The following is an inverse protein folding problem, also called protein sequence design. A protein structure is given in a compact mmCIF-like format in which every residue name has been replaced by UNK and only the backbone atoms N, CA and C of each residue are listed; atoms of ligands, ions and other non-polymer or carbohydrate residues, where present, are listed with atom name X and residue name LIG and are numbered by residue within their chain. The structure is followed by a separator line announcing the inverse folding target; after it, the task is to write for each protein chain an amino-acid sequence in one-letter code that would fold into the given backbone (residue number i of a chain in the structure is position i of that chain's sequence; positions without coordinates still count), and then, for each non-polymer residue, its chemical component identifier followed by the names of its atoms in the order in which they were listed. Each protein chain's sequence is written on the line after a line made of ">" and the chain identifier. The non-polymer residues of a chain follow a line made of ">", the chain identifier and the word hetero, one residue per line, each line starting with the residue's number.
data_IF_728308044471
#
_entry.id   IF_728308044471
#
_cell.length_a   1.000
_cell.length_b   1.000
_cell.length_c   1.000
_cell.angle_alpha   90.00
_cell.angle_beta   90.00
_cell.angle_gamma   90.00
#
_symmetry.space_group_name_H-M   'P 1'
#
loop_
_entity.id
_entity.type
_entity.pdbx_description
1 polymer ?
#
# COMPACT_ATOMS: atom_id res chain seq x y z
N UNK A 1 10.84 2.95 -6.88
CA UNK A 1 11.80 3.12 -5.60
C UNK A 1 12.00 4.64 -5.28
N UNK A 2 11.82 5.74 -5.26
CA UNK A 2 11.62 6.75 -4.73
C UNK A 2 11.33 6.83 -3.25
N UNK A 3 9.99 6.45 -3.42
CA UNK A 3 8.84 6.57 -2.23
C UNK A 3 9.49 5.63 -0.90
N UNK A 4 10.42 4.33 -1.32
CA UNK A 4 11.18 3.76 -0.16
C UNK A 4 12.28 4.25 0.27
N UNK A 5 12.74 5.12 -0.06
CA UNK A 5 14.17 6.29 -0.21
C UNK A 5 13.70 7.36 0.88
N UNK A 6 12.65 7.64 1.11
CA UNK A 6 11.96 9.04 1.49
C UNK A 6 11.29 8.41 3.37
N UNK A 7 11.31 7.14 3.30
CA UNK A 7 10.83 6.51 4.39
C UNK A 7 12.37 7.02 5.66
N UNK A 8 11.54 7.54 6.99
CA UNK A 8 12.17 8.19 7.89
C UNK A 8 12.93 6.80 9.39
N UNK A 9 13.91 7.38 9.94
CA UNK A 9 13.76 6.55 11.03
C UNK A 9 12.29 6.51 11.88
N UNK A 10 11.94 4.93 11.85
CA UNK A 10 10.83 5.28 12.97
C UNK A 10 9.07 4.67 12.09
N UNK A 11 9.37 5.35 11.02
CA UNK A 11 8.30 4.82 10.09
C UNK A 11 7.57 3.56 9.71
N UNK A 12 6.65 3.04 9.42
CA UNK A 12 6.50 1.53 9.44
C UNK A 12 5.87 2.07 7.54
N UNK A 13 6.11 0.99 7.18
CA UNK A 13 5.62 0.77 5.81
C UNK A 13 5.24 -0.41 5.24
N UNK A 14 4.90 -0.98 3.97
CA UNK A 14 4.25 -2.13 3.07
C UNK A 14 4.34 -1.82 2.04
N UNK A 15 4.30 -2.66 1.20
CA UNK A 15 4.51 -2.75 -0.50
C UNK A 15 3.44 -3.45 -1.06
N UNK A 16 2.23 -3.30 -1.22
CA UNK A 16 1.20 -4.32 -2.40
C UNK A 16 1.32 -3.63 -3.61
N UNK A 17 1.90 -4.91 -4.49
CA UNK A 17 1.30 -4.99 -5.81
C UNK A 17 -0.48 -5.49 -6.27
N UNK A 18 -0.53 -4.68 -7.24
CA UNK A 18 -1.70 -5.25 -7.97
C UNK A 18 -1.85 -4.70 -9.13
N UNK A 19 -2.50 -5.88 -10.08
CA UNK A 19 -2.75 -5.72 -11.12
C UNK A 19 -4.36 -6.35 -10.93
N UNK A 20 -4.59 -7.97 -11.64
CA UNK A 20 -5.64 -8.42 -11.82
C UNK A 20 -5.40 -9.48 -10.62
N UNK A 21 -4.36 -9.44 -9.75
CA UNK A 21 -4.13 -9.90 -8.29
C UNK A 21 -3.83 -9.08 -7.39
N UNK A 22 -3.58 -9.41 -6.19
CA UNK A 22 -2.89 -8.58 -5.37
C UNK A 22 -1.72 -9.39 -4.36
N UNK A 23 -0.78 -8.83 -4.51
CA UNK A 23 0.57 -9.37 -3.54
C UNK A 23 1.31 -8.31 -2.56
N UNK A 24 0.52 -8.53 -1.12
CA UNK A 24 1.46 -7.50 -0.41
C UNK A 24 2.89 -8.32 0.02
N UNK A 25 3.75 -7.87 0.16
CA UNK A 25 5.19 -7.86 0.87
C UNK A 25 4.98 -8.11 2.24
N UNK A 26 4.12 -8.13 2.99
CA UNK A 26 4.27 -8.04 4.03
C UNK A 26 2.33 -8.41 4.81
N UNK A 27 2.60 -9.05 5.39
CA UNK A 27 0.82 -9.29 5.93
C UNK A 27 0.45 -7.62 6.59
N UNK A 28 0.78 -7.15 7.11
CA UNK A 28 0.98 -5.75 7.53
C UNK A 28 2.14 -5.01 7.59
N UNK A 29 1.74 -3.43 7.86
CA UNK A 29 3.41 -2.33 7.64
C UNK A 29 4.44 -2.94 8.74
N UNK A 30 5.40 -2.84 8.24
CA UNK A 30 6.89 -3.35 9.40
C UNK A 30 8.02 -2.14 9.04
N UNK A 31 8.22 -1.90 10.36
CA UNK A 31 9.65 -0.60 10.47
C UNK A 31 10.04 -0.95 9.43
N UNK A 32 10.52 0.29 9.56
CA UNK A 32 11.61 0.61 7.84
C UNK A 32 12.82 0.45 8.30
N UNK A 33 13.27 -1.01 8.66
CA UNK A 33 14.67 -1.03 9.04
C UNK A 33 15.49 -1.96 7.62
N UNK A 34 16.99 -1.74 7.59
CA UNK A 34 17.35 -1.82 6.21
C UNK A 34 17.18 -3.28 5.72
N UNK A 35 16.98 -4.32 6.14
CA UNK A 35 16.69 -5.08 5.89
C UNK A 35 15.24 -5.04 5.00
N UNK A 36 13.77 -5.01 5.56
CA UNK A 36 12.95 -4.36 5.30
C UNK A 36 13.10 -3.58 4.18
N UNK A 37 13.48 -2.52 4.24
CA UNK A 37 13.95 -1.67 2.53
C UNK A 37 14.65 -2.46 1.59
N UNK A 38 15.40 -3.21 2.08
CA UNK A 38 16.34 -4.47 0.86
C UNK A 38 15.46 -5.29 0.44
N UNK A 39 14.53 -6.29 1.33
CA UNK A 39 13.43 -6.85 0.65
C UNK A 39 12.18 -6.39 0.11
N UNK A 40 12.03 -4.74 0.16
CA UNK A 40 11.09 -4.09 -0.73
C UNK A 40 11.52 -3.32 -2.41
N UNK A 41 12.97 -3.34 -1.76
CA UNK A 41 13.40 -3.03 -2.97
C UNK A 41 13.69 -4.67 -4.10
N UNK A 42 14.05 -5.66 -3.47
CA UNK A 42 13.91 -6.03 -4.43
C UNK A 42 12.48 -6.57 -4.79
N UNK A 43 11.25 -6.86 -4.13
CA UNK A 43 9.96 -7.02 -4.43
C UNK A 43 9.60 -6.32 -5.38
N UNK A 44 9.81 -5.08 -5.33
CA UNK A 44 9.53 -4.26 -6.24
C UNK A 44 10.25 -4.56 -7.92
N UNK A 45 11.43 -4.49 -7.76
CA UNK A 45 12.49 -5.03 -9.07
C UNK A 45 11.91 -6.36 -9.71
N UNK A 46 10.96 -7.03 -9.33
CA UNK A 46 10.40 -8.24 -9.75
C UNK A 46 8.90 -8.37 -10.01
N UNK A 47 8.71 -6.75 -9.83
CA UNK A 47 7.02 -6.95 -10.77
C UNK A 47 7.36 -6.82 -11.90
N UNK A 48 6.34 -7.71 -11.95
CA UNK A 48 6.16 -7.47 -13.60
C UNK A 48 4.69 -7.39 -13.77
N UNK A 49 4.20 -6.03 -14.93
CA UNK A 49 2.90 -5.70 -14.91
C UNK A 49 2.32 -6.51 -15.71
N UNK A 50 1.23 -6.87 -15.31
CA UNK A 50 0.41 -8.51 -16.14
C UNK A 50 -0.99 -7.79 -15.95
N UNK A 51 -1.90 -8.26 -17.60
CA UNK A 51 -2.81 -7.76 -17.29
C UNK A 51 -3.79 -6.75 -16.76
N UNK A 52 -4.75 -6.31 -16.21
CA UNK A 52 -5.56 -5.37 -16.42
C UNK A 52 -5.40 -4.25 -14.91
N UNK A 53 -6.09 -3.96 -14.59
CA UNK A 53 -5.87 -2.48 -13.27
C UNK A 53 -7.05 -2.39 -11.75
N UNK A 54 -7.06 -3.48 -11.22
CA UNK A 54 -7.87 -3.51 -9.97
C UNK A 54 -7.86 -2.70 -9.04
N UNK A 55 -7.61 -1.35 -8.72
CA UNK A 55 -7.32 -0.34 -7.90
C UNK A 55 -8.11 -0.96 -6.28
N UNK A 56 -9.67 -1.24 -6.11
CA UNK A 56 -10.35 -0.86 -5.41
C UNK A 56 -9.48 -2.05 -4.37
N UNK A 57 -9.55 -3.44 -4.51
CA UNK A 57 -9.08 -4.61 -3.77
C UNK A 57 -8.08 -3.93 -3.39
N UNK A 58 -7.08 -3.53 -4.14
CA UNK A 58 -5.32 -2.83 -3.34
C UNK A 58 -6.06 -1.80 -2.44
N UNK A 59 -6.81 -0.74 -2.81
CA UNK A 59 -7.10 0.15 -1.55
C UNK A 59 -8.13 -0.41 -0.10
N UNK A 60 -8.76 -1.36 -0.43
CA UNK A 60 -9.16 -1.90 0.53
C UNK A 60 -8.25 -2.47 1.65
N UNK A 61 -7.44 -3.51 0.72
CA UNK A 61 -6.14 -4.05 1.71
C UNK A 61 -4.93 -2.89 2.27
N UNK A 62 -4.73 -1.77 1.34
CA UNK A 62 -4.08 -1.02 2.38
C UNK A 62 -5.12 0.11 3.82
N UNK A 63 -6.24 -0.02 3.14
CA UNK A 63 -7.54 0.29 4.31
C UNK A 63 -7.60 -0.38 5.74
N UNK A 64 -7.72 0.46 7.22
CA UNK A 64 -7.76 -0.25 8.17
C UNK A 64 -9.20 -1.16 8.52
N UNK A 65 -9.13 -2.55 7.89
CA UNK A 65 -10.27 -3.65 7.87
C UNK A 65 -10.79 -4.08 9.52
N UNK A 66 -10.23 -3.62 10.33
CA UNK A 66 -10.55 -4.01 11.79
C UNK A 66 -10.28 -2.73 12.71
N UNK A 67 -11.29 -2.68 13.83
CA UNK A 67 -11.01 -1.37 14.46
C UNK A 67 -9.77 -1.71 15.30
N UNK A 68 -8.83 -2.90 15.45
CA UNK A 68 -7.84 -3.18 16.00
C UNK A 68 -6.51 -2.62 14.82
N UNK A 69 -6.83 -2.60 13.59
CA UNK A 69 -6.24 -2.04 12.55
C UNK A 69 -6.13 -0.12 12.77
N UNK A 70 -7.48 0.07 13.13
CA UNK A 70 -7.39 1.72 12.98
C UNK A 70 -7.13 1.81 14.62
N UNK A 71 -7.32 1.32 15.87
CA UNK A 71 -6.45 1.55 17.53
C UNK A 71 -4.97 1.51 16.93
N UNK A 72 -4.12 0.79 16.34
CA UNK A 72 -2.40 0.39 16.45
C UNK A 72 -2.65 1.24 15.31
N UNK A 73 -3.11 1.83 14.31
CA UNK A 73 -2.75 3.36 13.43
C UNK A 73 -3.17 4.62 14.34
N UNK A 74 -3.96 4.65 15.52
CA UNK A 74 -4.40 6.39 16.02
C UNK A 74 -3.00 7.16 16.36
N UNK A 75 -1.61 6.35 16.64
CA UNK A 75 -0.56 7.01 16.67
C UNK A 75 0.23 7.54 15.53
N UNK A 76 -0.22 7.40 14.78
CA UNK A 76 0.40 7.47 13.14
C UNK A 76 -0.28 8.22 11.84
N UNK A 77 0.58 8.82 11.48
CA UNK A 77 0.07 9.72 10.16
C UNK A 77 -0.02 8.55 9.11
N UNK A 78 -0.97 7.72 8.66
CA UNK A 78 -1.37 7.41 7.86
C UNK A 78 -1.01 7.92 6.20
N UNK A 79 -0.17 7.02 5.38
CA UNK A 79 0.18 7.77 4.20
C UNK A 79 -0.68 6.87 3.10
N UNK A 80 -0.97 6.85 2.08
CA UNK A 80 -1.08 6.08 1.20
C UNK A 80 -0.70 6.24 -0.12
N UNK A 81 0.30 5.68 -1.09
CA UNK A 81 0.82 6.48 -2.40
C UNK A 81 0.65 5.64 -3.21
N UNK A 82 0.00 5.63 -4.32
CA UNK A 82 -0.51 5.02 -5.55
C UNK A 82 0.15 4.95 -6.77
N UNK A 83 0.70 4.20 -7.89
CA UNK A 83 1.49 4.41 -8.71
C UNK A 83 0.88 3.97 -9.85
N UNK A 84 0.18 4.08 -10.65
CA UNK A 84 -0.25 3.65 -12.24
C UNK A 84 0.22 4.25 -13.29
N UNK A 85 0.49 3.62 -14.30
CA UNK A 85 0.94 4.40 -16.03
C UNK A 85 -0.82 3.82 -16.12
N UNK A 86 -1.72 3.48 -16.28
CA UNK A 86 -3.09 3.04 -16.36
C UNK A 86 -3.89 4.03 -15.79
N UNK A 87 -4.92 4.39 -16.69
CA UNK A 87 -6.02 4.90 -15.99
C UNK A 87 -7.21 3.76 -15.13
N UNK A 88 -7.85 4.73 -14.13
CA UNK A 88 -8.51 4.01 -12.87
C UNK A 88 -10.20 3.86 -13.43
N UNK A 89 -11.17 3.92 -13.43
CA UNK A 89 -12.26 3.68 -13.65
C UNK A 89 -12.93 4.12 -12.40
N UNK A 90 -13.67 4.97 -12.04
CA UNK A 90 -14.45 5.39 -11.18
C UNK A 90 -13.64 5.72 -10.06
N UNK A 91 -12.92 6.84 -10.13
CA UNK A 91 -12.46 7.24 -8.36
C UNK A 91 -13.11 7.84 -7.81
N UNK A 92 -14.12 8.57 -8.18
CA UNK A 92 -15.76 9.10 -6.87
C UNK A 92 -16.04 7.72 -6.21
N UNK A 93 -16.14 6.66 -6.51
CA UNK A 93 -16.28 5.36 -5.79
C UNK A 93 -15.24 5.25 -4.90
N UNK A 94 -14.00 5.18 -5.14
CA UNK A 94 -12.66 5.38 -4.42
C UNK A 94 -12.76 5.93 -3.46
N UNK A 95 -12.97 6.70 -4.09
CA UNK A 95 -12.39 8.51 -2.62
C UNK A 95 -13.60 8.31 -1.72
N UNK A 96 -15.08 7.80 -1.81
CA UNK A 96 -15.95 7.62 -0.88
C UNK A 96 -15.83 6.49 0.08
N UNK A 97 -15.20 5.51 -0.43
CA UNK A 97 -14.07 4.05 -0.20
C UNK A 97 -13.30 4.51 1.28
N UNK A 98 -12.50 5.40 0.50
CA UNK A 98 -11.20 5.66 1.53
C UNK A 98 -11.86 6.80 2.92
N UNK A 99 -12.98 7.54 2.62
CA UNK A 99 -13.46 8.04 3.98
C UNK A 99 -14.24 7.48 4.41
N UNK A 100 -14.94 6.14 3.90
CA UNK A 100 -15.83 5.37 5.08
C UNK A 100 -14.57 4.92 5.87
N UNK A 101 -12.96 4.73 5.64
CA UNK A 101 -12.30 4.04 6.08
C UNK A 101 -10.99 4.34 7.02
N UNK A 102 -11.27 6.19 7.31
CA UNK A 102 -10.45 6.78 7.76
C UNK A 102 -11.17 6.92 8.88
#
# INVERSE_FOLDING_TARGET
>A
RAALAALRPGDRFNVIAFDDKLEALYPASRPASPEALAAARRFVDHLDARGGTEMRPALDLALPSTERDAEEAAGWLRQGVFITDGAVGNERALFARIRERL
#
